data_IF_873709484611
#
_entry.id   IF_873709484611
#
_cell.length_a   1.000
_cell.length_b   1.000
_cell.length_c   1.000
_cell.angle_alpha   90.00
_cell.angle_beta   90.00
_cell.angle_gamma   90.00
#
_symmetry.space_group_name_H-M   'P 1'
#
loop_
_entity.id
_entity.type
_entity.pdbx_description
1 polymer ?
#
# COMPACT_ATOMS: atom_id res chain seq x y z
N UNK A 1 -4.26 -0.46 -8.92
CA UNK A 1 -5.54 -0.29 -8.02
C UNK A 1 -5.39 -0.85 -6.61
N UNK A 2 -5.01 0.08 -5.81
CA UNK A 2 -4.95 -0.20 -3.95
C UNK A 2 -6.90 -0.61 -4.05
N UNK A 3 -7.16 -1.46 -2.58
CA UNK A 3 -8.26 -1.48 -2.53
C UNK A 3 -8.71 -0.40 -1.35
N UNK A 4 -7.86 1.26 -1.89
CA UNK A 4 -8.29 2.25 -0.68
C UNK A 4 -9.29 2.75 0.14
N UNK A 5 -9.15 1.92 1.00
CA UNK A 5 -10.48 2.13 2.12
C UNK A 5 -11.20 3.32 1.79
N UNK A 6 -12.39 3.19 1.11
CA UNK A 6 -13.83 4.40 2.00
C UNK A 6 -13.84 3.56 2.88
N UNK A 7 -13.77 3.86 4.21
CA UNK A 7 -14.14 3.17 5.52
C UNK A 7 -15.37 3.33 5.44
N UNK A 8 -16.45 3.66 4.95
CA UNK A 8 -18.00 3.40 5.05
C UNK A 8 -18.32 2.35 3.80
N UNK A 9 -17.28 2.06 2.71
CA UNK A 9 -17.78 1.28 1.62
C UNK A 9 -16.98 0.10 1.97
N UNK A 10 -18.21 -1.21 1.71
CA UNK A 10 -17.69 -2.79 1.29
C UNK A 10 -17.37 -2.54 -0.19
N UNK A 11 -16.16 -3.59 -0.97
CA UNK A 11 -15.71 -3.51 -2.05
C UNK A 11 -16.07 -5.30 -2.29
N UNK A 12 -17.13 -5.49 -2.88
CA UNK A 12 -17.36 -6.78 -3.54
C UNK A 12 -16.91 -7.22 -4.92
N UNK A 13 -16.56 -8.00 -5.00
CA UNK A 13 -15.62 -8.79 -6.51
C UNK A 13 -16.90 -9.73 -7.03
N UNK A 14 -17.46 -9.85 -8.22
CA UNK A 14 -18.68 -10.89 -8.59
C UNK A 14 -17.63 -11.78 -9.58
N UNK A 15 -17.06 -13.08 -9.60
CA UNK A 15 -16.33 -13.81 -10.89
C UNK A 15 -17.43 -15.02 -10.77
N UNK A 16 -18.67 -13.94 -11.73
CA UNK A 16 -19.73 -15.03 -11.92
C UNK A 16 -20.98 -15.13 -11.17
N UNK A 17 -21.43 -16.04 -10.35
CA UNK A 17 -22.65 -15.96 -9.31
C UNK A 17 -22.74 -15.96 -8.43
N UNK A 18 -21.23 -16.28 -7.72
CA UNK A 18 -20.55 -15.43 -6.13
C UNK A 18 -19.75 -14.76 -6.06
N UNK A 19 -20.12 -13.88 -5.12
CA UNK A 19 -19.30 -12.72 -4.88
C UNK A 19 -18.38 -12.62 -3.83
N UNK A 20 -16.80 -12.34 -3.63
CA UNK A 20 -16.38 -12.27 -2.67
C UNK A 20 -15.82 -10.79 -2.21
N UNK A 21 -16.44 -10.38 -0.92
CA UNK A 21 -15.39 -9.31 -0.28
C UNK A 21 -14.17 -9.22 0.01
N UNK A 22 -13.63 -7.99 -0.86
CA UNK A 22 -12.12 -7.32 -0.76
C UNK A 22 -12.21 -6.31 -0.04
N UNK A 23 -11.07 -6.52 1.06
CA UNK A 23 -10.41 -5.95 1.94
C UNK A 23 -9.02 -5.11 1.94
N UNK A 24 -8.54 -4.34 2.80
CA UNK A 24 -7.35 -3.96 2.67
C UNK A 24 -5.89 -4.72 3.81
N UNK A 25 -6.94 -5.74 4.30
CA UNK A 25 -6.37 -6.59 5.41
C UNK A 25 -7.70 -7.41 5.80
N UNK A 26 -7.09 -8.96 5.76
CA UNK A 26 -7.86 -9.96 5.53
C UNK A 26 -6.81 -11.56 6.02
N UNK A 27 -7.78 -12.68 6.68
CA UNK A 27 -6.83 -13.71 6.75
C UNK A 27 -5.61 -14.13 5.85
N UNK A 28 -6.19 -13.47 4.29
CA UNK A 28 -5.02 -14.10 3.10
C UNK A 28 -4.15 -13.08 2.75
N UNK A 29 -3.80 -11.87 3.79
CA UNK A 29 -2.96 -10.93 3.57
C UNK A 29 -1.42 -11.78 3.66
N UNK A 30 -1.02 -11.17 3.37
CA UNK A 30 0.84 -11.64 3.26
C UNK A 30 1.36 -10.96 4.52
N UNK A 31 2.03 -11.52 4.95
CA UNK A 31 3.15 -11.06 5.82
C UNK A 31 4.53 -11.57 5.88
N UNK A 32 5.32 -10.46 5.83
CA UNK A 32 6.83 -10.61 5.56
C UNK A 32 7.75 -10.07 6.83
N UNK A 33 7.82 -11.11 8.02
CA UNK A 33 8.30 -10.79 9.48
C UNK A 33 7.51 -10.02 9.73
N UNK A 34 8.33 -8.69 10.22
CA UNK A 34 7.39 -7.72 10.86
C UNK A 34 6.08 -6.88 9.89
N UNK A 35 5.98 -7.10 8.98
CA UNK A 35 5.65 -6.21 7.91
C UNK A 35 4.15 -7.02 7.00
N UNK A 36 3.46 -6.32 7.37
CA UNK A 36 2.45 -6.99 6.60
C UNK A 36 2.01 -6.11 5.32
N UNK A 37 1.72 -6.80 4.10
CA UNK A 37 1.35 -6.20 3.12
C UNK A 37 0.16 -6.19 2.84
N UNK A 38 -0.56 -4.67 1.96
CA UNK A 38 -1.97 -4.30 2.16
C UNK A 38 -2.57 -4.66 0.37
N UNK A 39 -3.66 -5.68 0.95
CA UNK A 39 -4.14 -6.43 -0.40
C UNK A 39 -4.28 -5.56 -1.39
N UNK A 40 -4.22 -5.89 -2.97
CA UNK A 40 -3.82 -5.06 -4.11
C UNK A 40 -5.23 -6.14 -4.77
N UNK A 41 -5.85 -5.60 -6.04
CA UNK A 41 -6.41 -6.71 -6.59
C UNK A 41 -5.68 -7.40 -7.30
N UNK A 42 -4.48 -7.29 -7.45
CA UNK A 42 -3.27 -8.67 -7.92
C UNK A 42 -3.36 -9.60 -7.27
N UNK A 43 -3.59 -9.30 -5.40
CA UNK A 43 -3.40 -10.39 -4.04
C UNK A 43 -4.52 -11.14 -4.72
N UNK A 44 -5.57 -10.49 -5.24
CA UNK A 44 -6.89 -11.55 -5.33
C UNK A 44 -7.23 -12.02 -6.89
N UNK A 45 -6.23 -11.92 -7.71
CA UNK A 45 -6.43 -12.63 -8.68
C UNK A 45 -7.35 -11.94 -9.94
N UNK A 46 -8.08 -10.36 -9.49
CA UNK A 46 -8.67 -9.46 -9.77
C UNK A 46 -8.50 -9.62 -11.67
N UNK A 47 -9.23 -9.73 -12.49
CA UNK A 47 -8.37 -9.93 -13.99
C UNK A 47 -9.27 -8.25 -13.96
N UNK A 48 -8.51 -8.09 -15.77
CA UNK A 48 -8.94 -6.84 -16.40
C UNK A 48 -9.92 -6.64 -16.70
N UNK A 49 -11.03 -5.43 -16.88
CA UNK A 49 -12.71 -5.72 -16.87
C UNK A 49 -13.13 -6.67 -15.54
N UNK A 50 -12.85 -7.03 -14.69
CA UNK A 50 -13.80 -7.71 -13.67
C UNK A 50 -14.46 -6.63 -12.89
N UNK A 51 -15.63 -6.81 -12.76
CA UNK A 51 -17.06 -6.22 -12.39
C UNK A 51 -17.02 -5.93 -10.51
N UNK A 52 -16.95 -4.97 -10.38
CA UNK A 52 -16.58 -4.84 -8.89
C UNK A 52 -17.76 -3.56 -8.51
N UNK A 53 -18.51 -3.97 -7.22
CA UNK A 53 -19.92 -3.71 -6.67
C UNK A 53 -19.59 -2.60 -5.42
N UNK A 54 -19.68 -1.54 -5.08
CA UNK A 54 -19.33 -0.90 -3.91
C UNK A 54 -20.51 -0.85 -3.24
N UNK A 55 -20.85 -1.36 -1.81
CA UNK A 55 -22.08 -0.64 -1.20
C UNK A 55 -21.76 -0.24 -0.28
N UNK A 56 -22.50 0.42 0.47
CA UNK A 56 -22.39 0.99 2.09
C UNK A 56 -22.63 0.30 3.38
N UNK A 57 -21.23 0.07 3.89
CA UNK A 57 -21.01 -0.78 5.10
C UNK A 57 -22.29 -0.17 6.17
N UNK A 58 -23.52 -0.72 6.63
CA UNK A 58 -24.24 -0.48 7.61
C UNK A 58 -23.69 -1.24 9.01
N UNK A 59 -22.92 -0.49 9.85
CA UNK A 59 -21.79 -0.87 10.48
C UNK A 59 -22.34 -2.27 11.60
N UNK A 60 -21.85 -3.20 11.00
CA UNK A 60 -21.90 -4.30 12.67
C UNK A 60 -20.64 -5.42 12.42
N UNK A 61 -20.08 -4.98 13.28
CA UNK A 61 -18.71 -5.91 13.73
C UNK A 61 -17.18 -5.91 13.42
N UNK A 62 -16.40 -5.17 13.89
CA UNK A 62 -15.11 -6.22 14.24
C UNK A 62 -15.12 -7.82 14.56
N UNK A 63 -14.75 -8.16 13.22
CA UNK A 63 -14.02 -9.52 13.15
C UNK A 63 -12.43 -9.70 13.69
N UNK A 64 -12.17 -9.31 15.51
CA UNK A 64 -11.12 -9.55 15.37
C UNK A 64 -11.49 -9.71 17.19
N UNK A 65 -12.03 -10.40 17.94
CA UNK A 65 -12.39 -10.37 18.71
C UNK A 65 -12.01 -12.14 19.34
N UNK A 66 -11.20 -12.94 19.87
CA UNK A 66 -10.66 -13.57 20.33
C UNK A 66 -9.34 -14.34 19.82
N UNK A 67 -8.72 -14.74 20.74
CA UNK A 67 -7.35 -15.44 21.02
C UNK A 67 -5.99 -14.86 21.00
N UNK A 68 -5.18 -14.57 22.00
CA UNK A 68 -4.96 -15.00 23.21
C UNK A 68 -4.38 -13.98 23.99
N UNK A 69 -4.53 -13.90 25.36
CA UNK A 69 -3.54 -13.31 26.10
C UNK A 69 -2.30 -13.58 26.85
N UNK A 70 -1.36 -13.41 25.88
CA UNK A 70 -0.23 -13.47 26.13
C UNK A 70 0.76 -12.21 25.76
N UNK A 71 1.91 -12.11 26.73
CA UNK A 71 2.51 -10.57 25.68
C UNK A 71 2.08 -9.22 26.36
N UNK A 72 1.41 -8.93 26.88
CA UNK A 72 1.03 -7.76 27.18
C UNK A 72 2.20 -6.38 27.63
N UNK A 73 3.13 -6.53 26.97
CA UNK A 73 4.00 -5.22 27.39
C UNK A 73 5.24 -5.06 26.24
N UNK A 74 5.33 -5.92 24.84
CA UNK A 74 5.59 -5.38 23.69
C UNK A 74 4.66 -5.26 22.28
N UNK A 75 3.53 -5.55 22.36
CA UNK A 75 2.88 -5.23 21.24
C UNK A 75 2.00 -3.99 20.99
N UNK A 76 2.79 -2.78 21.45
CA UNK A 76 1.75 -1.59 21.48
C UNK A 76 2.62 -1.24 20.07
N UNK A 77 3.42 -1.30 19.24
CA UNK A 77 3.84 -0.66 18.28
C UNK A 77 4.45 -2.40 17.37
N UNK A 78 3.70 -3.23 16.87
CA UNK A 78 3.84 -4.43 16.40
C UNK A 78 2.49 -4.50 14.99
N UNK A 79 1.59 -3.59 14.73
CA UNK A 79 0.62 -3.08 14.49
C UNK A 79 0.67 -2.14 13.33
N UNK A 80 1.20 -1.35 13.60
CA UNK A 80 1.97 -0.07 12.44
C UNK A 80 2.72 -0.51 11.16
N UNK A 81 3.31 -1.71 11.14
CA UNK A 81 4.32 -2.15 10.05
C UNK A 81 3.77 -2.28 8.80
N UNK A 82 2.68 -1.58 8.33
CA UNK A 82 1.92 -1.95 6.94
C UNK A 82 2.59 -1.07 5.38
N UNK A 83 2.67 -2.04 4.91
CA UNK A 83 3.23 -1.68 3.52
C UNK A 83 2.44 -1.98 2.40
N UNK A 84 2.86 -1.48 1.35
CA UNK A 84 1.68 -1.72 -0.16
C UNK A 84 2.75 -1.68 -1.37
N UNK A 85 3.45 -0.74 -1.97
CA UNK A 85 4.46 -1.13 -3.33
C UNK A 85 5.72 -1.43 -2.65
N UNK A 86 5.96 -0.12 -1.92
CA UNK A 86 7.41 -0.18 -1.44
C UNK A 86 7.75 -0.46 0.52
N UNK A 87 8.85 -0.77 0.83
CA UNK A 87 8.41 -0.87 2.10
C UNK A 87 9.62 0.09 2.61
N UNK A 88 9.22 1.36 3.61
CA UNK A 88 9.78 1.93 4.08
C UNK A 88 11.14 1.77 4.22
N UNK A 89 12.48 2.52 4.13
CA UNK A 89 13.53 1.98 4.13
C UNK A 89 14.42 2.20 5.42
N UNK A 90 13.56 2.41 6.33
CA UNK A 90 13.69 2.69 7.91
C UNK A 90 14.42 1.44 8.76
N UNK A 91 14.95 1.69 8.69
CA UNK A 91 15.78 0.39 9.71
C UNK A 91 16.75 -0.92 9.19
N UNK A 92 17.08 -0.48 8.50
CA UNK A 92 18.08 -2.18 6.99
C UNK A 92 19.46 -1.39 7.09
N UNK A 93 19.62 -0.65 7.53
CA UNK A 93 20.76 0.02 7.49
C UNK A 93 21.86 0.60 8.94
N UNK A 94 21.53 0.55 9.56
CA UNK A 94 22.04 0.73 11.55
C UNK A 94 23.10 -0.48 11.48
N UNK A 95 23.06 -1.90 11.06
CA UNK A 95 23.51 -3.12 12.13
C UNK A 95 24.76 -2.61 11.22
N UNK A 96 25.06 -2.34 9.98
CA UNK A 96 26.92 -2.38 9.16
C UNK A 96 27.30 -1.74 8.60
N UNK A 97 27.67 -0.18 9.35
CA UNK A 97 28.62 0.91 9.54
C UNK A 97 29.66 1.28 10.66
N UNK A 98 29.97 -0.17 10.93
CA UNK A 98 31.25 0.04 11.59
C UNK A 98 32.05 0.43 10.41
N UNK A 99 33.18 1.62 9.92
CA UNK A 99 34.31 1.76 9.79
C UNK A 99 34.33 3.67 8.78
N UNK A 100 33.97 4.34 9.61
CA UNK A 100 34.44 5.75 8.94
C UNK A 100 34.61 6.31 7.51
N UNK A 101 33.67 7.39 7.43
CA UNK A 101 34.12 8.40 6.95
C UNK A 101 32.74 10.01 7.00
N UNK A 102 33.47 10.56 7.48
CA UNK A 102 32.55 11.98 7.65
C UNK A 102 32.61 12.59 6.40
N UNK A 103 31.51 12.72 5.25
CA UNK A 103 31.45 13.88 4.72
C UNK A 103 30.31 12.99 3.76
N UNK A 104 28.59 13.33 4.77
CA UNK A 104 27.40 13.59 4.30
C UNK A 104 27.07 14.49 3.80
N UNK A 105 28.21 15.57 2.99
CA UNK A 105 27.98 16.44 2.62
C UNK A 105 26.43 16.26 1.46
N UNK A 106 25.25 16.62 1.60
CA UNK A 106 24.04 16.24 0.62
C UNK A 106 24.49 16.35 -0.72
N UNK A 107 24.89 15.60 -0.91
CA UNK A 107 24.94 15.45 -2.91
C UNK A 107 24.07 15.11 -3.34
N UNK A 108 23.52 15.63 -3.80
CA UNK A 108 22.51 16.03 -4.93
C UNK A 108 22.83 15.01 -5.91
N UNK A 109 22.50 13.41 -5.72
CA UNK A 109 22.37 12.32 -6.90
C UNK A 109 21.80 13.15 -8.08
N UNK A 110 22.19 12.94 -9.01
CA UNK A 110 21.30 13.20 -10.19
C UNK A 110 20.44 11.88 -10.48
N UNK A 111 19.09 12.17 -11.19
CA UNK A 111 18.44 11.15 -11.10
C UNK A 111 18.53 10.69 -12.29
N UNK A 112 18.04 9.36 -12.49
CA UNK A 112 18.34 8.92 -13.68
C UNK A 112 17.63 9.22 -14.27
N UNK A 113 17.98 8.86 -15.78
CA UNK A 113 17.33 9.45 -16.95
C UNK A 113 15.85 8.34 -17.21
N UNK A 114 15.65 7.37 -16.80
CA UNK A 114 14.07 6.87 -16.82
C UNK A 114 13.29 7.23 -15.67
N UNK A 115 13.79 8.05 -14.73
CA UNK A 115 12.66 8.94 -13.90
C UNK A 115 12.79 10.24 -14.30
N UNK A 116 14.22 10.85 -14.97
CA UNK A 116 13.62 12.04 -15.42
C UNK A 116 12.70 12.37 -16.58
N UNK A 117 12.60 11.33 -17.77
CA UNK A 117 11.62 11.40 -18.60
C UNK A 117 10.29 11.14 -18.15
N UNK A 118 10.14 10.05 -17.03
CA UNK A 118 8.71 10.20 -16.49
C UNK A 118 8.03 11.53 -15.76
N UNK A 119 8.91 12.07 -15.70
CA UNK A 119 8.68 13.72 -14.49
C UNK A 119 8.31 14.56 -15.95
N UNK A 120 9.11 14.35 -17.02
CA UNK A 120 9.09 15.39 -18.18
C UNK A 120 7.25 15.12 -18.70
N UNK A 121 7.29 13.32 -18.97
CA UNK A 121 5.96 13.33 -19.63
C UNK A 121 4.27 13.61 -18.62
N UNK A 122 4.84 13.58 -16.78
CA UNK A 122 3.61 14.41 -16.37
C UNK A 122 3.49 15.86 -16.26
N UNK A 123 4.91 16.56 -16.67
CA UNK A 123 4.81 17.78 -16.83
C UNK A 123 4.42 18.44 -17.43
N UNK A 124 4.33 17.56 -19.43
CA UNK A 124 3.68 17.79 -20.45
C UNK A 124 2.04 17.51 -20.43
N UNK A 125 1.69 16.81 -20.29
CA UNK A 125 -0.08 16.23 -19.75
C UNK A 125 -0.65 17.09 -18.79
N UNK A 126 -0.16 17.68 -17.66
CA UNK A 126 -0.52 18.59 -17.11
C UNK A 126 -0.90 20.34 -18.55
N UNK A 127 0.31 20.57 -18.90
CA UNK A 127 0.51 21.53 -19.64
C UNK A 127 -0.96 22.04 -20.64
N UNK A 128 -0.92 20.73 -21.69
CA UNK A 128 -2.09 20.37 -22.46
C UNK A 128 -3.07 20.56 -21.83
N UNK A 129 -3.48 20.33 -20.55
CA UNK A 129 -5.08 20.64 -20.02
C UNK A 129 -5.10 22.13 -19.51
N UNK A 130 -4.32 23.04 -20.00
CA UNK A 130 -4.03 24.08 -19.01
C UNK A 130 -3.85 24.79 -20.49
N UNK A 131 -3.86 24.67 -21.38
CA UNK A 131 -3.63 25.98 -22.57
C UNK A 131 -5.24 26.28 -22.75
N UNK A 132 -5.14 27.83 -23.17
CA UNK A 132 -6.03 28.06 -23.75
C UNK A 132 -6.56 27.76 -24.68
N UNK A 133 -7.75 27.76 -25.35
CA UNK A 133 -8.48 27.19 -26.61
C UNK A 133 -8.57 28.65 -27.11
N UNK A 134 -7.67 29.04 -27.86
CA UNK A 134 -8.38 29.69 -28.69
C UNK A 134 -9.14 29.83 -29.54
#
# INVERSE_FOLDING_TARGET
MVLLVIPCLSTEWRPGSTGQILSDMDLTSQTEGRWKRLNTLAHYNVRDNATLVLSRVLHTQSFHQHQDSHDEKNALLEDDNTFHLVRPTDEIDEVKSKRGSMKDKAMTKAITEIYLTRLLSVKVDTRFKFAPRR
#
